data_IF_716656312922
#
_entry.id   IF_716656312922
#
_cell.length_a   1.000
_cell.length_b   1.000
_cell.length_c   1.000
_cell.angle_alpha   90.00
_cell.angle_beta   90.00
_cell.angle_gamma   90.00
#
_symmetry.space_group_name_H-M   'P 1'
#
loop_
_entity.id
_entity.type
_entity.pdbx_description
1 polymer ?
#
# COMPACT_ATOMS: atom_id res chain seq x y z
N UNK A 1 58.72 46.55 -39.25
CA UNK A 1 57.76 47.80 -39.85
C UNK A 1 56.14 47.33 -39.79
N UNK A 2 55.59 47.77 -38.70
CA UNK A 2 54.41 47.78 -38.44
C UNK A 2 53.62 48.79 -39.65
N UNK A 3 52.07 49.17 -39.69
CA UNK A 3 50.71 48.80 -38.67
C UNK A 3 49.66 48.68 -40.11
N UNK A 4 48.37 48.28 -39.52
CA UNK A 4 47.60 47.65 -38.34
C UNK A 4 46.58 47.08 -38.97
N UNK A 5 45.95 46.61 -37.25
CA UNK A 5 44.61 46.05 -37.39
C UNK A 5 43.31 47.20 -37.95
N UNK A 6 42.39 46.85 -38.73
CA UNK A 6 41.09 47.61 -38.40
C UNK A 6 40.10 47.19 -37.62
N UNK A 7 40.03 49.25 -36.76
CA UNK A 7 39.15 49.14 -35.96
C UNK A 7 38.33 50.06 -36.77
N UNK A 8 36.49 49.58 -35.96
CA UNK A 8 35.65 50.67 -36.79
C UNK A 8 34.50 50.95 -35.60
N UNK A 9 34.22 51.84 -35.66
CA UNK A 9 33.26 52.74 -34.01
C UNK A 9 32.24 53.17 -34.83
N UNK A 10 31.40 53.94 -33.60
CA UNK A 10 29.82 53.55 -33.93
C UNK A 10 29.29 54.94 -34.74
N UNK A 11 28.04 54.19 -34.98
CA UNK A 11 27.00 55.49 -35.09
C UNK A 11 25.76 56.21 -34.33
N UNK A 12 25.02 57.14 -34.03
CA UNK A 12 25.06 57.57 -33.30
C UNK A 12 23.52 57.64 -32.78
N UNK A 13 23.19 58.16 -31.70
CA UNK A 13 21.56 58.13 -30.67
C UNK A 13 20.61 59.16 -31.65
N UNK A 14 19.36 58.73 -31.09
CA UNK A 14 17.94 59.67 -31.27
C UNK A 14 17.16 59.36 -30.32
N UNK A 15 16.89 60.52 -29.55
CA UNK A 15 15.89 60.61 -28.24
C UNK A 15 14.38 60.40 -29.29
N UNK A 16 13.11 59.73 -28.51
CA UNK A 16 12.64 59.52 -27.10
C UNK A 16 11.31 58.63 -27.65
N UNK A 17 10.52 59.26 -26.74
CA UNK A 17 10.09 59.07 -24.65
C UNK A 17 8.88 58.65 -24.77
N UNK A 18 8.39 58.86 -23.30
CA UNK A 18 7.44 58.22 -22.86
C UNK A 18 6.49 56.67 -22.78
N UNK A 19 5.57 55.93 -22.00
CA UNK A 19 5.01 56.29 -20.41
C UNK A 19 4.88 54.77 -20.09
N UNK A 20 4.62 54.68 -18.69
CA UNK A 20 3.90 54.10 -17.92
C UNK A 20 4.54 52.55 -18.13
N UNK A 21 5.10 51.74 -16.80
CA UNK A 21 4.64 51.77 -15.22
C UNK A 21 3.50 50.74 -14.60
N UNK A 22 4.01 50.21 -13.54
CA UNK A 22 3.24 49.35 -12.45
C UNK A 22 3.72 48.37 -12.74
N UNK A 23 4.00 48.00 -11.61
CA UNK A 23 4.16 46.22 -11.26
C UNK A 23 2.66 45.12 -11.12
N UNK A 24 2.77 43.77 -11.11
CA UNK A 24 2.07 42.97 -10.73
C UNK A 24 1.45 42.48 -9.16
N UNK A 25 1.06 43.97 -8.79
CA UNK A 25 0.18 43.71 -7.49
C UNK A 25 -0.67 42.09 -7.03
N UNK A 26 -0.57 41.40 -6.37
CA UNK A 26 -1.28 40.32 -6.47
C UNK A 26 -2.32 40.97 -5.35
N UNK A 27 -3.79 40.64 -5.72
CA UNK A 27 -4.84 41.53 -4.99
C UNK A 27 -6.05 40.56 -4.65
N UNK A 28 -5.96 40.12 -3.50
CA UNK A 28 -7.39 39.53 -3.37
C UNK A 28 -8.43 39.17 -3.98
N UNK A 29 -8.53 37.86 -4.28
CA UNK A 29 -10.27 37.38 -4.67
C UNK A 29 -11.20 37.28 -3.73
N UNK A 30 -11.63 38.64 -2.88
CA UNK A 30 -12.84 37.76 -1.78
C UNK A 30 -13.66 39.44 -2.22
N UNK A 31 -14.84 38.81 -3.21
CA UNK A 31 -16.20 39.74 -3.36
C UNK A 31 -17.42 38.87 -3.35
N UNK A 32 -18.30 38.54 -2.79
CA UNK A 32 -19.06 37.34 -3.00
C UNK A 32 -20.19 38.48 -3.30
N UNK A 33 -20.84 38.98 -4.45
CA UNK A 33 -21.75 39.82 -4.38
C UNK A 33 -23.53 38.72 -4.93
N UNK A 34 -24.07 38.73 -3.98
CA UNK A 34 -25.75 37.66 -4.02
C UNK A 34 -26.53 38.76 -4.98
N UNK A 35 -27.07 38.87 -5.99
CA UNK A 35 -28.01 39.44 -6.76
C UNK A 35 -28.87 38.11 -7.63
N UNK A 36 -30.01 38.23 -7.37
CA UNK A 36 -31.30 37.71 -7.94
C UNK A 36 -31.34 36.48 -8.79
N UNK A 37 -32.38 35.84 -8.01
CA UNK A 37 -33.83 35.56 -8.62
C UNK A 37 -33.62 35.10 -10.27
N UNK A 38 -33.66 33.94 -10.31
CA UNK A 38 -35.39 33.29 -11.45
C UNK A 38 -35.90 32.49 -11.13
N UNK A 39 -37.19 32.29 -10.90
CA UNK A 39 -38.47 31.39 -10.80
C UNK A 39 -38.11 30.47 -11.87
N UNK A 40 -38.20 29.23 -11.63
CA UNK A 40 -38.76 28.12 -12.57
C UNK A 40 -39.83 27.33 -12.16
N UNK A 41 -40.92 27.16 -12.92
CA UNK A 41 -42.30 26.59 -12.47
C UNK A 41 -41.90 24.96 -12.65
N UNK A 42 -42.02 24.21 -11.93
CA UNK A 42 -42.24 23.10 -11.90
C UNK A 42 -43.84 22.26 -12.62
N UNK A 43 -43.60 22.13 -13.30
CA UNK A 43 -44.96 21.37 -14.10
C UNK A 43 -44.94 19.64 -14.24
N UNK A 44 -46.40 19.39 -13.67
CA UNK A 44 -46.44 18.42 -13.39
C UNK A 44 -46.86 16.79 -13.99
N UNK A 45 -45.56 16.54 -15.07
CA UNK A 45 -46.18 15.78 -16.30
C UNK A 45 -45.53 14.59 -16.10
N UNK A 46 -46.62 13.50 -15.69
CA UNK A 46 -46.61 11.83 -15.16
C UNK A 46 -46.50 11.28 -15.94
N UNK A 47 -45.33 10.84 -16.45
CA UNK A 47 -45.11 9.79 -18.03
C UNK A 47 -45.23 8.55 -17.00
N UNK A 48 -46.17 7.50 -17.48
CA UNK A 48 -45.72 6.16 -17.18
C UNK A 48 -45.18 6.07 -18.45
N UNK A 49 -43.93 5.54 -18.18
CA UNK A 49 -43.41 4.56 -19.09
C UNK A 49 -43.35 3.33 -18.67
N UNK A 50 -43.71 2.50 -19.43
CA UNK A 50 -43.42 0.88 -19.56
C UNK A 50 -42.32 0.30 -19.31
N UNK A 51 -41.57 -0.13 -18.63
CA UNK A 51 -41.47 -1.33 -18.09
C UNK A 51 -39.79 -1.80 -18.62
N UNK A 52 -38.86 -1.72 -18.38
CA UNK A 52 -37.50 -2.33 -17.53
C UNK A 52 -37.05 -1.39 -16.71
N UNK A 53 -37.65 -1.87 -15.79
CA UNK A 53 -37.07 -1.49 -14.01
C UNK A 53 -35.75 -2.37 -14.34
N UNK A 54 -34.54 -1.54 -13.31
CA UNK A 54 -33.08 -2.26 -13.10
C UNK A 54 -33.25 -3.45 -12.57
N UNK A 55 -32.66 -4.50 -13.29
CA UNK A 55 -32.51 -5.80 -12.55
C UNK A 55 -31.73 -6.00 -11.57
N UNK A 56 -32.30 -6.12 -10.39
CA UNK A 56 -31.71 -5.94 -8.91
C UNK A 56 -30.56 -7.21 -9.16
N UNK A 57 -29.04 -6.87 -9.38
CA UNK A 57 -27.88 -7.40 -9.15
C UNK A 57 -28.02 -7.53 -7.46
N UNK A 58 -28.87 -8.56 -6.86
CA UNK A 58 -28.68 -8.77 -5.62
C UNK A 58 -27.83 -9.56 -5.06
N UNK A 59 -26.56 -9.40 -5.70
CA UNK A 59 -25.31 -9.75 -5.38
C UNK A 59 -24.07 -9.05 -5.65
N UNK A 60 -24.09 -7.94 -4.17
CA UNK A 60 -22.82 -7.28 -3.92
C UNK A 60 -21.39 -7.97 -4.41
N UNK A 61 -21.07 -9.12 -3.74
CA UNK A 61 -20.03 -9.45 -3.61
C UNK A 61 -19.40 -9.35 -5.48
N UNK A 62 -20.12 -9.58 -6.61
CA UNK A 62 -19.32 -9.32 -7.89
C UNK A 62 -19.40 -8.12 -7.55
N UNK A 63 -20.26 -6.87 -7.71
CA UNK A 63 -20.33 -5.52 -7.75
C UNK A 63 -19.19 -5.04 -7.09
N UNK A 64 -18.49 -5.38 -5.63
CA UNK A 64 -17.87 -5.03 -4.68
C UNK A 64 -16.34 -5.38 -5.07
N UNK A 65 -16.03 -6.07 -6.65
CA UNK A 65 -14.68 -6.94 -6.99
C UNK A 65 -13.76 -6.00 -6.65
N UNK A 66 -14.22 -4.87 -7.22
CA UNK A 66 -12.88 -3.59 -6.59
C UNK A 66 -12.41 -2.93 -5.36
N UNK A 67 -13.30 -3.55 -4.47
CA UNK A 67 -13.10 -3.34 -2.84
C UNK A 67 -11.64 -4.22 -2.50
N UNK A 68 -10.50 -3.84 -3.11
CA UNK A 68 -9.28 -4.90 -2.03
C UNK A 68 -8.87 -4.31 -0.89
N UNK A 69 -9.69 -3.61 -0.16
CA UNK A 69 -9.06 -3.18 1.70
C UNK A 69 -10.57 -2.47 2.36
N UNK A 70 -11.49 -2.21 1.66
CA UNK A 70 -13.26 -1.93 1.98
C UNK A 70 -14.48 -3.14 2.50
N UNK A 71 -13.75 -4.64 1.91
CA UNK A 71 -14.88 -5.91 2.26
C UNK A 71 -16.27 -5.82 1.75
N UNK A 72 -16.17 -4.66 0.58
CA UNK A 72 -17.63 -4.57 0.04
C UNK A 72 -18.71 -3.87 0.71
N UNK A 73 -18.05 -3.16 1.57
CA UNK A 73 -18.65 -1.96 2.53
C UNK A 73 -19.24 -1.11 1.51
N UNK A 74 -18.80 -0.64 0.50
CA UNK A 74 -18.78 0.51 -0.45
C UNK A 74 -19.97 -0.11 -1.62
N UNK A 75 -19.91 -1.48 -1.78
CA UNK A 75 -20.51 -1.88 -2.67
C UNK A 75 -22.02 -2.34 -2.32
N UNK A 76 -22.14 -2.58 -0.96
CA UNK A 76 -23.08 -2.86 -0.16
C UNK A 76 -23.61 -1.69 -0.14
N UNK A 77 -23.41 -0.04 0.25
CA UNK A 77 -24.07 0.94 0.18
C UNK A 77 -24.60 1.26 -1.21
N UNK A 78 -23.27 1.47 -2.01
CA UNK A 78 -24.04 1.55 -3.84
C UNK A 78 -25.54 0.45 -4.04
N UNK A 79 -25.57 -0.50 -3.86
CA UNK A 79 -26.46 -1.35 -4.01
C UNK A 79 -27.71 -0.98 -2.90
N UNK A 80 -27.24 -0.62 -1.92
CA UNK A 80 -28.47 0.61 -0.70
C UNK A 80 -29.14 1.91 -1.33
N UNK A 81 -28.49 2.46 -2.25
CA UNK A 81 -28.72 3.43 -2.82
C UNK A 81 -29.27 3.10 -4.24
N UNK A 82 -29.29 1.62 -4.69
CA UNK A 82 -30.14 1.12 -6.10
C UNK A 82 -29.15 1.44 -7.46
N UNK A 83 -28.05 1.06 -6.88
CA UNK A 83 -27.00 1.24 -7.85
C UNK A 83 -26.87 -0.55 -8.38
N UNK A 84 -27.49 -0.57 -9.89
CA UNK A 84 -27.50 -1.88 -10.67
C UNK A 84 -26.23 -2.30 -11.21
N UNK A 85 -25.27 -1.72 -11.12
CA UNK A 85 -23.81 -2.38 -11.49
C UNK A 85 -23.83 -1.56 -12.65
N UNK A 86 -24.13 -0.68 -13.77
CA UNK A 86 -23.97 -0.02 -14.94
C UNK A 86 -23.17 1.13 -14.41
N UNK A 87 -23.65 1.95 -15.35
CA UNK A 87 -22.99 3.53 -15.31
C UNK A 87 -24.09 3.69 -13.78
N UNK A 88 -23.21 5.53 -13.40
CA UNK A 88 -23.88 6.43 -12.57
C UNK A 88 -24.66 7.04 -13.00
N UNK A 89 -25.21 7.78 -12.50
CA UNK A 89 -26.69 8.92 -13.06
C UNK A 89 -28.12 8.37 -13.98
N UNK A 90 -28.74 9.04 -13.75
CA UNK A 90 -30.48 8.94 -14.47
C UNK A 90 -30.53 7.97 -15.15
N UNK A 91 -29.73 7.97 -16.42
CA UNK A 91 -29.78 7.09 -16.99
C UNK A 91 -29.17 5.97 -17.32
N UNK A 92 -28.25 5.74 -16.37
CA UNK A 92 -27.07 5.00 -16.48
C UNK A 92 -25.89 5.40 -17.11
N UNK A 93 -25.96 6.73 -17.72
CA UNK A 93 -25.09 7.55 -18.54
C UNK A 93 -23.30 7.19 -17.82
N UNK A 94 -22.90 7.42 -16.63
CA UNK A 94 -21.85 7.35 -16.56
C UNK A 94 -20.62 6.10 -16.69
N UNK A 95 -19.35 6.55 -16.94
CA UNK A 95 -18.44 5.87 -17.31
C UNK A 95 -18.28 4.28 -16.18
N UNK A 96 -18.81 3.29 -16.56
CA UNK A 96 -18.25 1.82 -15.50
C UNK A 96 -16.78 1.79 -15.59
N UNK A 97 -15.99 1.85 -16.47
CA UNK A 97 -14.28 1.95 -16.18
C UNK A 97 -13.74 2.94 -15.82
N UNK A 98 -12.83 3.07 -14.89
CA UNK A 98 -11.94 3.98 -14.12
C UNK A 98 -11.42 4.29 -15.36
N UNK A 99 -11.01 6.03 -15.26
CA UNK A 99 -10.39 6.60 -16.35
C UNK A 99 -8.62 6.45 -16.50
N UNK A 100 -7.94 5.75 -17.08
CA UNK A 100 -7.01 5.50 -16.67
C UNK A 100 -5.67 6.82 -16.93
N UNK A 101 -4.57 7.34 -15.84
CA UNK A 101 -4.25 8.09 -16.16
C UNK A 101 -2.61 8.19 -16.51
N UNK A 102 -2.04 8.69 -17.22
CA UNK A 102 -0.63 8.86 -17.42
C UNK A 102 0.25 9.56 -16.55
N UNK A 103 1.28 8.91 -15.52
CA UNK A 103 2.09 9.97 -14.92
C UNK A 103 3.41 10.22 -15.59
N UNK A 104 3.28 11.54 -15.59
CA UNK A 104 4.40 12.04 -16.10
C UNK A 104 5.82 11.78 -15.20
N UNK A 105 7.19 11.67 -15.78
CA UNK A 105 8.23 11.35 -14.72
C UNK A 105 8.45 12.99 -14.31
N UNK A 106 8.47 13.12 -13.22
CA UNK A 106 9.21 14.89 -12.57
C UNK A 106 9.58 15.40 -13.33
N UNK A 107 9.62 16.44 -13.90
CA UNK A 107 10.52 17.00 -14.94
C UNK A 107 10.26 17.43 -16.20
N UNK A 108 9.19 16.32 -16.79
CA UNK A 108 8.77 15.89 -18.28
C UNK A 108 7.88 16.94 -18.39
N UNK A 109 7.60 17.63 -19.84
CA UNK A 109 6.89 18.60 -19.98
C UNK A 109 5.61 18.26 -20.92
N UNK A 110 4.78 18.47 -20.91
CA UNK A 110 3.59 17.97 -21.87
C UNK A 110 4.21 17.99 -23.21
N UNK A 111 3.45 16.98 -23.66
CA UNK A 111 3.97 16.40 -25.03
C UNK A 111 5.09 15.56 -24.97
N UNK A 112 6.01 15.36 -24.11
CA UNK A 112 7.37 14.04 -24.35
C UNK A 112 6.49 13.09 -24.09
N UNK A 113 6.10 12.32 -24.88
CA UNK A 113 5.71 11.31 -25.43
C UNK A 113 6.98 10.34 -24.81
N UNK A 114 6.22 8.91 -24.05
CA UNK A 114 7.01 7.93 -23.29
C UNK A 114 8.04 7.96 -23.95
N UNK A 115 9.62 7.95 -23.61
CA UNK A 115 10.77 7.87 -24.18
C UNK A 115 10.65 6.60 -25.07
N UNK A 116 10.64 6.58 -26.07
CA UNK A 116 10.80 5.43 -26.98
C UNK A 116 12.44 4.69 -26.75
N UNK A 117 11.83 2.83 -26.19
CA UNK A 117 12.72 2.15 -25.68
C UNK A 117 14.57 2.01 -26.53
N UNK A 118 15.15 3.01 -26.28
CA UNK A 118 16.94 3.20 -26.91
C UNK A 118 17.47 2.05 -26.13
N UNK A 119 17.89 1.12 -26.59
CA UNK A 119 18.71 -0.14 -26.16
C UNK A 119 19.98 0.38 -24.77
N UNK A 120 19.38 0.57 -23.75
CA UNK A 120 20.91 0.58 -22.84
C UNK A 120 21.97 -0.17 -22.94
N UNK A 121 22.71 1.11 -22.27
CA UNK A 121 24.47 0.14 -22.74
C UNK A 121 24.60 -0.24 -21.25
N UNK A 122 25.23 -1.90 -21.43
CA UNK A 122 25.02 -3.03 -20.65
C UNK A 122 25.47 -2.30 -19.36
N UNK A 123 26.25 -1.13 -18.92
CA UNK A 123 25.99 -0.96 -17.42
C UNK A 123 24.68 -0.26 -17.03
N UNK A 124 24.43 0.50 -17.80
CA UNK A 124 22.92 1.07 -17.63
C UNK A 124 21.64 0.19 -17.74
N UNK A 125 21.70 -0.82 -18.33
CA UNK A 125 20.79 -2.03 -18.48
C UNK A 125 21.02 -2.95 -17.00
N UNK A 126 22.20 -3.46 -16.63
CA UNK A 126 22.30 -3.59 -15.42
C UNK A 126 21.97 -2.95 -13.81
N UNK A 127 22.19 -1.27 -14.18
CA UNK A 127 21.25 -0.25 -12.72
C UNK A 127 20.27 -0.62 -13.37
N UNK A 128 19.51 -0.52 -14.74
CA UNK A 128 17.97 -0.87 -14.11
C UNK A 128 17.10 -1.82 -13.89
N UNK A 129 17.95 -3.06 -14.24
CA UNK A 129 17.65 -4.48 -14.04
C UNK A 129 17.54 -4.38 -11.89
N UNK A 130 18.69 -3.83 -11.39
CA UNK A 130 18.96 -3.85 -10.04
C UNK A 130 17.65 -2.73 -9.59
N UNK A 131 17.23 -1.91 -9.70
CA UNK A 131 16.74 -0.75 -9.47
C UNK A 131 15.23 -2.01 -9.38
N UNK A 132 14.44 -2.17 -10.68
CA UNK A 132 13.36 -3.02 -11.27
C UNK A 132 13.73 -4.41 -9.83
N UNK A 133 14.23 -4.95 -9.61
CA UNK A 133 14.55 -5.90 -8.54
C UNK A 133 14.49 -5.18 -7.03
N UNK A 134 14.50 -4.28 -6.79
CA UNK A 134 14.64 -3.80 -5.53
C UNK A 134 13.01 -3.24 -5.71
N UNK A 135 12.71 -2.68 -6.95
CA UNK A 135 11.16 -1.85 -6.57
C UNK A 135 10.06 -3.32 -6.05
N UNK A 136 10.38 -4.50 -7.07
CA UNK A 136 9.60 -5.37 -6.69
C UNK A 136 9.95 -5.75 -5.60
N UNK A 137 11.41 -5.82 -4.46
CA UNK A 137 11.13 -6.34 -3.88
C UNK A 137 10.17 -5.13 -2.70
N UNK A 138 10.27 -3.92 -2.81
CA UNK A 138 9.69 -3.23 -1.90
C UNK A 138 7.95 -3.11 -2.19
N UNK A 139 7.90 -3.71 -3.43
CA UNK A 139 5.74 -3.77 -3.98
C UNK A 139 5.41 -5.75 -2.68
N UNK A 140 6.29 -6.06 -2.81
CA UNK A 140 6.14 -7.44 -2.67
C UNK A 140 6.25 -7.29 -0.76
N UNK A 141 7.34 -6.41 -0.20
CA UNK A 141 7.10 -6.30 1.25
C UNK A 141 6.20 -5.41 1.73
N UNK A 142 5.39 -4.23 0.61
CA UNK A 142 4.25 -3.84 1.22
C UNK A 142 3.31 -4.77 1.38
N UNK A 143 2.82 -5.46 -0.13
CA UNK A 143 1.69 -6.48 0.07
C UNK A 143 1.90 -7.38 0.66
N UNK A 144 3.69 -8.14 1.17
CA UNK A 144 3.38 -8.95 2.71
C UNK A 144 3.04 -8.20 3.61
N UNK A 145 2.93 -7.14 4.05
CA UNK A 145 2.65 -5.87 5.31
C UNK A 145 1.27 -5.83 4.97
N UNK A 146 0.45 -5.83 3.41
CA UNK A 146 -1.10 -5.22 4.01
C UNK A 146 -1.59 -7.34 3.84
N UNK A 147 -1.22 -8.02 3.32
CA UNK A 147 -1.72 -9.50 3.71
C UNK A 147 -1.31 -9.73 5.37
N UNK A 148 -0.46 -9.38 5.48
CA UNK A 148 -0.66 -9.75 7.62
C UNK A 148 -1.68 -8.53 8.21
N UNK A 149 -1.58 -7.48 7.32
CA UNK A 149 -2.77 -6.53 8.59
C UNK A 149 -4.50 -6.84 8.19
N UNK A 150 -4.25 -7.61 6.89
CA UNK A 150 -5.94 -8.27 6.79
C UNK A 150 -5.81 -9.52 7.57
N UNK A 151 -5.05 -10.23 7.53
CA UNK A 151 -4.53 -11.37 8.43
C UNK A 151 -4.87 -11.32 9.65
N UNK A 152 -4.10 -10.17 10.07
CA UNK A 152 -4.04 -10.26 11.80
C UNK A 152 -4.92 -9.29 12.01
N UNK A 153 -6.26 -8.63 11.68
CA UNK A 153 -6.52 -7.73 11.63
C UNK A 153 -6.16 -5.93 12.10
N UNK A 154 -4.84 -6.05 12.08
CA UNK A 154 -4.31 -5.10 12.82
C UNK A 154 -4.57 -3.97 12.46
N UNK A 155 -3.56 -2.78 13.50
CA UNK A 155 -4.88 -1.43 13.90
C UNK A 155 -4.31 -0.49 12.35
N UNK A 156 -6.09 -0.61 11.53
CA UNK A 156 -5.43 0.53 10.03
C UNK A 156 -7.09 0.96 10.36
N UNK A 157 -6.93 2.07 9.75
CA UNK A 157 -8.57 2.97 9.40
C UNK A 157 -9.56 1.47 8.91
N UNK A 158 -8.94 1.31 7.91
CA UNK A 158 -9.76 -0.15 7.43
C UNK A 158 -10.42 -1.03 8.16
N UNK A 159 -9.07 -1.42 8.71
CA UNK A 159 -9.56 -2.38 10.08
C UNK A 159 -11.17 -1.88 10.99
N UNK A 160 -10.78 -0.78 11.15
CA UNK A 160 -11.91 0.03 12.14
C UNK A 160 -13.32 -0.32 11.45
N UNK A 161 -13.29 0.60 10.18
CA UNK A 161 -14.24 0.06 9.04
C UNK A 161 -14.78 -0.85 8.81
N UNK A 162 -14.34 -1.88 8.78
CA UNK A 162 -14.39 -3.07 8.54
C UNK A 162 -15.07 -3.92 9.42
N UNK A 163 -14.79 -3.43 10.69
CA UNK A 163 -15.15 -4.36 12.18
C UNK A 163 -16.22 -3.43 12.54
N UNK A 164 -17.03 -2.25 12.32
CA UNK A 164 -18.16 -1.47 12.43
C UNK A 164 -19.00 -1.60 11.18
N UNK A 165 -18.71 -2.17 10.25
CA UNK A 165 -19.36 -2.04 9.26
C UNK A 165 -19.76 -3.04 7.75
N UNK A 166 -18.14 -3.79 8.15
CA UNK A 166 -18.17 -5.18 7.37
C UNK A 166 -18.98 -6.34 7.44
N UNK A 167 -19.36 -6.72 8.81
CA UNK A 167 -20.03 -7.97 9.08
C UNK A 167 -18.92 -8.62 9.47
N UNK A 168 -19.28 -10.46 9.90
CA UNK A 168 -17.96 -11.11 10.34
C UNK A 168 -17.55 -11.88 9.27
N UNK A 169 -16.29 -12.27 9.46
CA UNK A 169 -15.43 -12.25 8.10
C UNK A 169 -15.94 -13.88 7.58
N UNK A 170 -17.21 -14.34 7.88
CA UNK A 170 -17.80 -15.36 6.94
C UNK A 170 -18.20 -15.03 5.47
N UNK A 171 -18.69 -13.80 5.38
CA UNK A 171 -18.86 -13.36 4.20
C UNK A 171 -17.87 -13.44 2.79
N UNK A 172 -16.17 -13.71 3.46
CA UNK A 172 -15.13 -13.73 2.26
C UNK A 172 -15.31 -14.37 1.19
N UNK A 173 -16.14 -13.89 0.35
CA UNK A 173 -15.50 -14.58 -1.47
C UNK A 173 -14.61 -14.09 -1.99
N UNK A 174 -13.51 -14.78 -2.23
CA UNK A 174 -12.31 -14.36 -2.00
C UNK A 174 -11.87 -14.16 -3.72
N UNK A 175 -11.31 -13.17 -3.40
CA UNK A 175 -10.21 -12.71 -4.84
C UNK A 175 -9.08 -13.79 -5.21
N UNK A 176 -9.20 -14.78 -5.73
CA UNK A 176 -7.84 -16.18 -6.00
C UNK A 176 -8.20 -16.08 -7.45
N UNK A 177 -7.57 -15.42 -7.78
CA UNK A 177 -7.37 -15.24 -9.49
C UNK A 177 -7.43 -16.87 -10.03
N UNK A 178 -7.95 -17.31 -10.93
CA UNK A 178 -8.24 -18.37 -11.48
C UNK A 178 -7.58 -18.79 -12.67
N UNK A 179 -6.66 -18.73 -13.02
CA UNK A 179 -5.89 -19.11 -13.85
C UNK A 179 -6.25 -20.68 -13.95
N UNK A 180 -7.07 -21.60 -14.04
CA UNK A 180 -7.11 -23.37 -14.11
C UNK A 180 -8.43 -23.23 -15.68
N UNK A 181 -8.12 -23.75 -16.39
CA UNK A 181 -8.82 -24.58 -17.71
C UNK A 181 -9.15 -26.22 -17.21
N UNK A 182 -10.37 -26.42 -17.22
CA UNK A 182 -11.03 -27.33 -17.82
C UNK A 182 -10.81 -28.58 -17.12
N UNK A 183 -12.27 -28.68 -16.39
CA UNK A 183 -12.49 -30.25 -16.66
C UNK A 183 -14.05 -29.99 -16.31
N UNK A 184 -15.61 -31.13 -16.66
CA UNK A 184 -16.45 -30.69 -16.51
C UNK A 184 -17.00 -31.60 -15.96
N UNK A 185 -18.16 -31.65 -15.34
CA UNK A 185 -18.78 -32.58 -14.61
C UNK A 185 -19.59 -33.54 -13.15
N UNK A 186 -20.86 -33.49 -13.20
CA UNK A 186 -21.03 -33.52 -11.81
C UNK A 186 -22.22 -33.04 -10.71
N UNK A 187 -23.60 -33.02 -11.54
CA UNK A 187 -25.02 -33.18 -10.74
C UNK A 187 -24.99 -32.38 -9.20
N UNK A 188 -25.79 -31.67 -9.07
CA UNK A 188 -26.56 -31.42 -8.00
C UNK A 188 -27.13 -32.79 -7.26
N UNK A 189 -27.29 -32.58 -5.78
CA UNK A 189 -28.88 -32.29 -5.58
C UNK A 189 -29.19 -31.38 -4.66
N UNK A 190 -30.01 -31.13 -4.28
CA UNK A 190 -30.61 -30.30 -3.39
C UNK A 190 -31.29 -31.10 -1.81
N UNK A 191 -31.02 -30.80 -0.92
CA UNK A 191 -33.02 -30.81 -0.04
C UNK A 191 -33.46 -29.69 0.96
N UNK A 192 -34.84 -29.34 -0.02
CA UNK A 192 -35.99 -28.84 0.91
C UNK A 192 -35.59 -28.21 2.42
N UNK A 193 -36.67 -26.98 2.34
CA UNK A 193 -36.81 -26.10 3.34
C UNK A 193 -37.47 -26.99 5.05
N UNK A 194 -36.99 -26.86 5.66
CA UNK A 194 -37.70 -26.72 6.88
C UNK A 194 -36.52 -26.47 8.39
N UNK A 195 -37.58 -25.73 9.09
CA UNK A 195 -37.24 -25.50 10.44
C UNK A 195 -36.43 -24.17 11.10
N UNK A 196 -37.04 -23.18 10.50
CA UNK A 196 -37.33 -21.85 11.79
C UNK A 196 -37.53 -22.00 13.53
N UNK A 197 -36.28 -22.29 13.88
CA UNK A 197 -36.49 -21.98 15.32
C UNK A 197 -35.30 -21.30 15.63
N UNK A 198 -35.33 -20.33 16.77
CA UNK A 198 -34.04 -19.46 17.27
C UNK A 198 -33.57 -19.87 18.23
N UNK A 199 -32.44 -20.02 18.31
CA UNK A 199 -31.75 -20.23 19.84
C UNK A 199 -30.51 -18.71 20.33
N UNK A 200 -31.15 -18.27 21.01
CA UNK A 200 -30.26 -17.53 21.37
C UNK A 200 -28.86 -16.87 21.77
N UNK A 201 -28.44 -16.11 21.38
CA UNK A 201 -26.87 -16.20 21.44
C UNK A 201 -26.77 -15.65 23.09
N UNK A 202 -25.58 -17.02 23.13
CA UNK A 202 -24.91 -17.20 24.14
C UNK A 202 -23.28 -16.59 23.86
N UNK A 203 -22.94 -15.34 23.80
CA UNK A 203 -21.97 -14.53 23.59
C UNK A 203 -20.69 -15.88 24.58
N UNK A 204 -19.52 -16.02 24.19
CA UNK A 204 -18.60 -16.77 25.12
C UNK A 204 -18.11 -15.38 26.33
N UNK A 205 -18.88 -15.82 27.60
CA UNK A 205 -17.90 -14.63 28.71
C UNK A 205 -16.47 -14.67 27.93
N UNK A 206 -15.91 -13.54 28.58
CA UNK A 206 -14.61 -13.34 28.50
C UNK A 206 -14.15 -14.33 30.43
N UNK A 207 -14.14 -15.25 29.90
CA UNK A 207 -13.77 -16.08 31.06
C UNK A 207 -12.07 -15.53 31.70
N UNK A 208 -11.50 -15.76 32.55
CA UNK A 208 -10.19 -15.04 33.33
C UNK A 208 -8.76 -16.05 32.87
N UNK A 209 -8.92 -17.05 31.54
CA UNK A 209 -7.43 -17.58 30.95
C UNK A 209 -7.57 -16.80 29.92
N UNK A 210 -7.56 -15.27 29.12
CA UNK A 210 -7.52 -14.95 28.21
C UNK A 210 -5.86 -14.29 28.70
N UNK A 211 -5.65 -14.12 29.60
CA UNK A 211 -4.25 -12.81 30.15
C UNK A 211 -3.21 -14.16 30.04
N UNK A 212 -3.67 -15.59 30.72
CA UNK A 212 -2.44 -16.31 30.67
C UNK A 212 -2.02 -16.89 29.11
N UNK A 213 -3.20 -16.91 28.18
CA UNK A 213 -2.64 -16.73 26.98
C UNK A 213 -1.83 -15.60 26.08
N UNK A 214 -2.23 -14.28 26.41
CA UNK A 214 -1.46 -13.45 26.36
C UNK A 214 -0.03 -12.97 26.62
N UNK A 215 -0.37 -13.48 27.94
CA UNK A 215 1.43 -13.85 28.56
C UNK A 215 2.47 -14.50 27.69
N UNK A 216 1.91 -15.81 27.13
CA UNK A 216 2.53 -16.96 26.01
C UNK A 216 2.48 -16.19 25.34
N UNK A 217 2.08 -15.75 24.42
CA UNK A 217 1.98 -15.18 22.82
C UNK A 217 3.26 -13.89 23.22
N UNK A 218 2.91 -13.02 24.15
CA UNK A 218 3.86 -12.10 24.41
C UNK A 218 5.68 -12.47 24.89
N UNK A 219 5.56 -14.00 25.00
CA UNK A 219 6.91 -14.77 25.24
C UNK A 219 6.92 -15.46 24.01
N UNK A 220 6.30 -15.45 23.00
CA UNK A 220 6.99 -16.21 21.67
C UNK A 220 7.06 -15.48 20.75
N UNK A 221 6.37 -13.81 20.78
CA UNK A 221 6.42 -12.58 19.88
C UNK A 221 8.18 -12.13 20.45
N UNK A 222 8.56 -11.96 21.64
CA UNK A 222 9.86 -11.56 22.30
C UNK A 222 10.46 -12.85 21.95
N UNK A 223 10.61 -13.99 21.99
CA UNK A 223 11.40 -14.59 21.66
C UNK A 223 11.82 -14.54 19.60
N UNK A 224 10.65 -14.52 18.79
CA UNK A 224 10.46 -14.45 17.13
C UNK A 224 11.55 -12.91 17.31
N UNK A 225 11.11 -11.91 17.66
CA UNK A 225 12.00 -10.62 17.43
C UNK A 225 13.81 -11.02 17.98
N UNK A 226 13.85 -11.51 18.66
CA UNK A 226 15.51 -12.14 19.46
C UNK A 226 15.97 -12.70 17.95
N UNK A 227 15.60 -13.87 17.68
CA UNK A 227 15.92 -14.34 16.51
C UNK A 227 16.39 -13.49 15.25
N UNK A 228 15.16 -12.71 14.52
CA UNK A 228 15.06 -11.64 13.46
C UNK A 228 16.25 -10.44 14.07
N UNK A 229 16.20 -10.32 15.54
CA UNK A 229 17.96 -9.26 15.28
C UNK A 229 19.41 -10.20 15.05
N UNK A 230 19.13 -11.23 15.33
CA UNK A 230 20.70 -11.96 15.38
C UNK A 230 20.79 -12.51 13.61
N UNK A 231 19.77 -13.03 13.09
CA UNK A 231 19.61 -12.51 11.54
C UNK A 231 19.72 -11.24 10.49
N UNK A 232 19.38 -10.35 11.74
CA UNK A 232 19.99 -9.13 11.11
C UNK A 232 21.29 -8.80 11.35
N UNK A 233 21.64 -8.88 12.57
CA UNK A 233 23.15 -8.90 12.62
C UNK A 233 24.08 -9.92 11.91
N UNK A 234 24.06 -11.02 11.25
CA UNK A 234 24.46 -11.49 10.25
C UNK A 234 24.39 -11.17 9.08
N UNK A 235 23.32 -10.58 8.37
CA UNK A 235 23.50 -9.83 7.43
C UNK A 235 23.96 -9.07 7.63
N UNK A 236 23.94 -7.58 8.21
CA UNK A 236 24.84 -6.97 8.31
C UNK A 236 26.59 -7.40 8.66
N UNK A 237 27.06 -8.67 9.25
CA UNK A 237 28.56 -9.07 8.89
C UNK A 237 28.61 -9.71 7.61
N UNK A 238 27.70 -10.56 6.89
CA UNK A 238 27.80 -10.46 5.28
C UNK A 238 27.74 -9.35 4.38
N UNK A 239 27.29 -8.30 4.61
CA UNK A 239 27.14 -7.04 4.24
C UNK A 239 28.43 -6.47 3.93
N UNK A 240 29.12 -6.52 5.31
CA UNK A 240 30.51 -5.64 5.80
C UNK A 240 31.45 -6.63 5.51
N UNK A 241 31.69 -7.60 5.33
CA UNK A 241 32.53 -8.84 4.60
C UNK A 241 32.46 -8.70 2.93
N UNK A 242 31.36 -7.99 2.30
CA UNK A 242 31.76 -8.24 1.11
C UNK A 242 31.89 -6.18 1.08
N UNK A 243 31.90 -5.47 1.86
CA UNK A 243 32.28 -3.74 1.76
C UNK A 243 33.97 -3.89 2.12
N UNK A 244 34.64 -5.17 2.68
CA UNK A 244 36.18 -5.13 3.00
C UNK A 244 36.85 -5.96 1.90
N UNK A 245 36.27 -6.98 1.33
CA UNK A 245 36.63 -7.83 0.19
C UNK A 245 36.61 -6.41 -0.74
N UNK A 246 35.53 -5.47 -0.92
CA UNK A 246 35.91 -4.78 -2.11
C UNK A 246 36.86 -3.06 -2.02
N UNK A 247 37.16 -3.44 -0.66
CA UNK A 247 37.75 -2.48 -0.09
C UNK A 247 39.14 -2.52 0.18
N UNK A 248 39.55 -3.95 -0.36
CA UNK A 248 40.32 -4.59 0.08
C UNK A 248 42.56 -4.35 0.19
N UNK A 249 41.86 -3.43 -1.35
CA UNK A 249 43.70 -2.58 -2.15
C UNK A 249 43.33 -1.02 -1.70
N UNK A 250 42.09 -1.09 -0.67
CA UNK A 250 42.05 0.65 -0.59
C UNK A 250 42.95 0.68 0.53
N UNK A 251 44.49 1.88 1.11
CA UNK A 251 44.69 1.97 1.62
C UNK A 251 43.85 2.80 3.28
N UNK A 252 42.97 3.57 2.76
CA UNK A 252 41.94 4.50 3.67
C UNK A 252 41.14 3.65 4.38
N UNK A 253 40.33 3.16 3.06
CA UNK A 253 38.86 2.32 3.34
C UNK A 253 38.86 0.75 3.75
N UNK A 254 40.25 0.17 3.30
CA UNK A 254 40.70 -0.90 3.76
C UNK A 254 40.33 -1.29 5.03
N UNK A 255 41.51 -0.71 6.21
CA UNK A 255 41.39 -0.70 7.80
C UNK A 255 40.12 -0.27 7.83
N UNK A 256 39.55 0.88 7.94
CA UNK A 256 38.10 0.85 7.99
C UNK A 256 37.01 0.19 8.33
N UNK A 257 37.04 -0.65 6.85
CA UNK A 257 36.27 -1.61 6.45
C UNK A 257 36.80 -3.31 7.46
N UNK A 258 37.75 -3.18 7.73
CA UNK A 258 38.11 -4.40 8.84
C UNK A 258 37.45 -4.10 9.91
N UNK A 259 37.94 -2.72 10.42
CA UNK A 259 37.89 -2.42 11.89
C UNK A 259 36.21 -2.67 12.17
N UNK A 260 35.21 -2.23 11.05
CA UNK A 260 33.97 -2.35 11.03
C UNK A 260 33.34 -3.81 11.23
N UNK A 261 33.64 -4.39 10.00
CA UNK A 261 33.72 -5.72 10.24
C UNK A 261 34.16 -6.38 11.43
N UNK A 262 34.77 -6.24 12.40
CA UNK A 262 35.52 -6.77 13.47
C UNK A 262 34.56 -6.36 14.54
N UNK A 263 34.01 -5.07 14.61
CA UNK A 263 32.78 -4.26 15.96
C UNK A 263 31.21 -5.24 15.92
N UNK A 264 31.42 -5.15 13.91
CA UNK A 264 29.85 -6.44 13.76
C UNK A 264 29.54 -7.91 14.05
N UNK A 265 31.16 -8.35 14.27
CA UNK A 265 31.70 -10.10 14.55
C UNK A 265 31.58 -9.58 16.22
N UNK A 266 31.87 -8.79 16.74
CA UNK A 266 32.01 -8.92 18.48
C UNK A 266 30.49 -8.61 18.84
N UNK A 267 29.91 -7.86 18.27
CA UNK A 267 28.20 -7.82 18.54
C UNK A 267 27.53 -9.03 18.07
N UNK A 268 27.71 -9.63 16.97
CA UNK A 268 26.76 -10.69 16.85
C UNK A 268 27.51 -12.37 17.72
N UNK A 269 28.71 -12.16 18.03
CA UNK A 269 28.97 -13.38 19.45
C UNK A 269 28.42 -12.90 20.69
N UNK A 270 28.60 -11.79 20.80
CA UNK A 270 27.78 -10.58 21.83
C UNK A 270 26.24 -11.28 21.96
N UNK A 271 26.03 -11.25 21.02
CA UNK A 271 24.18 -11.66 20.79
C UNK A 271 23.74 -13.03 20.81
N UNK A 272 24.98 -14.36 20.47
CA UNK A 272 25.00 -15.42 20.51
C UNK A 272 25.08 -16.20 21.66
N UNK A 273 26.04 -15.67 22.52
CA UNK A 273 26.35 -15.76 24.22
C UNK A 273 25.35 -15.14 24.77
N UNK A 274 24.60 -14.08 24.68
CA UNK A 274 23.78 -13.86 25.06
C UNK A 274 22.24 -14.49 25.42
N UNK A 275 22.28 -14.96 24.00
CA UNK A 275 21.03 -16.11 23.35
C UNK A 275 21.03 -17.45 24.30
N UNK A 276 22.89 -17.59 24.23
CA UNK A 276 22.84 -18.98 24.92
C UNK A 276 22.47 -18.80 26.75
N UNK A 277 23.20 -17.54 26.93
CA UNK A 277 22.87 -17.30 28.39
C UNK A 277 21.77 -17.71 29.08
N UNK A 278 20.18 -17.43 28.20
CA UNK A 278 19.04 -17.03 28.31
C UNK A 278 18.35 -18.59 28.30
N UNK A 279 19.10 -19.16 27.03
CA UNK A 279 18.54 -20.51 27.05
C UNK A 279 19.58 -21.72 28.13
N UNK A 280 20.42 -21.38 29.22
CA UNK A 280 20.35 -22.16 30.16
C UNK A 280 19.83 -21.63 31.19
N UNK A 281 19.68 -20.40 31.23
CA UNK A 281 18.16 -20.18 32.85
C UNK A 281 16.88 -20.33 32.63
N UNK A 282 16.70 -20.63 31.38
CA UNK A 282 15.28 -20.65 31.10
C UNK A 282 15.61 -22.45 31.17
N UNK A 283 16.29 -23.54 30.67
CA UNK A 283 16.29 -25.06 30.93
C UNK A 283 16.50 -25.09 32.85
N UNK A 284 17.05 -24.08 33.48
CA UNK A 284 17.64 -23.72 34.98
C UNK A 284 15.72 -24.16 35.41
N UNK A 285 15.03 -23.36 35.18
CA UNK A 285 14.07 -23.31 35.89
C UNK A 285 12.98 -23.86 35.64
N UNK A 286 12.99 -24.85 34.17
CA UNK A 286 12.24 -25.82 33.40
C UNK A 286 12.83 -26.75 34.72
N UNK A 287 13.82 -27.37 34.94
CA UNK A 287 14.00 -28.03 36.23
C UNK A 287 13.75 -27.96 37.59
N UNK A 288 13.93 -26.90 38.14
CA UNK A 288 13.16 -26.34 39.32
C UNK A 288 11.60 -26.64 39.01
N UNK A 289 11.00 -26.24 38.43
CA UNK A 289 9.56 -26.39 38.40
C UNK A 289 9.32 -28.23 38.27
N UNK A 290 9.95 -29.07 37.51
CA UNK A 290 10.24 -30.46 37.29
C UNK A 290 10.41 -30.92 38.83
N UNK A 291 10.96 -30.60 39.59
CA UNK A 291 11.44 -31.19 41.02
C UNK A 291 10.54 -31.08 42.29
N UNK A 292 10.29 -29.33 42.01
CA UNK A 292 8.38 -28.98 42.86
C UNK A 292 7.87 -29.85 42.37
N UNK A 293 7.39 -30.41 41.25
CA UNK A 293 6.18 -30.70 41.03
C UNK A 293 5.98 -31.87 41.28
N UNK A 294 7.31 -33.02 41.83
CA UNK A 294 7.20 -34.35 42.45
C UNK A 294 6.40 -34.57 43.50
N UNK A 295 6.31 -33.48 44.85
CA UNK A 295 5.81 -32.99 45.86
C UNK A 295 4.81 -32.81 46.12
#
# INVERSE_FOLDING_TARGET
MTVPAAHLAPAAAGHGEDELGADPSWTSCDQYEAASSSDVTSDDSKEEGTGEGPVPVTNPLGLASWEAHTRGVAGRLMVAMGYGGAGLGKQGQGQTQPLQTVVLTQGAGLGVAAPARKRRSGRQARRAKAAAAAAARHEDAAAARHQVEMETGSVGLFAVLNSVLGGPAGDQVGGRGSDAQGREHGSHPAPTEDGARARAGTSPSAGPGLHAGEAARARRRAQAARLASLDSAEARVRGLEAAAARNARDPVMGPRARAALAEARQKLDEGRVAAARRSASAAAADSLHRDWAKF
#
